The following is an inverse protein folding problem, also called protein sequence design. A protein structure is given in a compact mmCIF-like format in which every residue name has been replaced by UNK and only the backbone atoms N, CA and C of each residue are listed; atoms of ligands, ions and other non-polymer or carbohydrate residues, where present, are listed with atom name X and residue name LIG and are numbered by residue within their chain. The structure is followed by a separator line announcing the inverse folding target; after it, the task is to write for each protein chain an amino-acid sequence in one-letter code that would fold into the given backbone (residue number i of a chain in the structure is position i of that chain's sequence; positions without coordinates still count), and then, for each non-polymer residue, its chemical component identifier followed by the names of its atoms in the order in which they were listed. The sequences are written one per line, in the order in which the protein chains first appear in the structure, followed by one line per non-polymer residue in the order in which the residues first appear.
data_IF_948484609035
#
_entry.id   IF_948484609035
#
_cell.length_a   1.000
_cell.length_b   1.000
_cell.length_c   1.000
_cell.angle_alpha   90.00
_cell.angle_beta   90.00
_cell.angle_gamma   90.00
#
_symmetry.space_group_name_H-M   'P 1'
#
loop_
_entity.id
_entity.type
_entity.pdbx_description
1 polymer ?
#
# COMPACT_ATOMS: atom_id res chain seq x y z
N UNK A 1 -51.15 56.45 -34.32
CA UNK A 1 -50.12 55.45 -35.42
C UNK A 1 -48.68 55.51 -34.55
N UNK A 2 -48.18 54.39 -33.84
CA UNK A 2 -46.75 54.25 -33.34
C UNK A 2 -46.28 53.58 -34.21
N UNK A 3 -45.16 53.81 -34.80
CA UNK A 3 -44.24 53.09 -35.21
C UNK A 3 -43.22 52.47 -34.13
N UNK A 4 -43.36 51.05 -34.05
CA UNK A 4 -42.09 50.50 -33.35
C UNK A 4 -40.93 50.19 -33.49
N UNK A 5 -39.77 50.84 -33.11
CA UNK A 5 -38.43 50.58 -34.20
C UNK A 5 -37.67 48.92 -33.65
N UNK A 6 -37.51 48.16 -34.39
CA UNK A 6 -36.85 47.64 -34.05
C UNK A 6 -35.06 47.63 -33.47
N UNK A 7 -34.95 47.14 -32.62
CA UNK A 7 -33.32 47.34 -32.28
C UNK A 7 -32.64 46.09 -32.87
N UNK A 8 -31.75 46.39 -34.17
CA UNK A 8 -30.78 45.19 -34.38
C UNK A 8 -29.92 44.72 -33.46
N UNK A 9 -29.83 43.95 -33.07
CA UNK A 9 -28.00 43.21 -32.24
C UNK A 9 -27.68 42.98 -32.65
N UNK A 10 -26.17 43.35 -32.91
CA UNK A 10 -25.05 43.54 -33.64
C UNK A 10 -24.59 41.15 -33.81
N UNK A 11 -24.12 40.66 -34.66
CA UNK A 11 -23.49 39.28 -34.28
C UNK A 11 -22.28 38.84 -33.68
N UNK A 12 -21.48 40.45 -33.05
CA UNK A 12 -20.40 40.50 -32.47
C UNK A 12 -21.15 39.90 -30.92
N UNK A 13 -22.32 40.32 -30.09
CA UNK A 13 -22.64 40.85 -28.93
C UNK A 13 -22.73 39.04 -28.60
N UNK A 14 -23.21 38.27 -29.30
CA UNK A 14 -23.17 37.13 -28.91
C UNK A 14 -22.68 35.95 -28.55
N UNK A 15 -21.26 36.31 -29.57
CA UNK A 15 -19.92 35.38 -29.70
C UNK A 15 -19.12 35.13 -28.17
N UNK A 16 -19.36 36.75 -27.51
CA UNK A 16 -18.71 36.71 -26.21
C UNK A 16 -19.58 36.20 -25.25
N UNK A 17 -20.49 35.74 -25.32
CA UNK A 17 -21.25 35.43 -24.33
C UNK A 17 -21.09 34.03 -24.03
N UNK A 18 -20.85 33.36 -25.25
CA UNK A 18 -20.30 31.63 -25.49
C UNK A 18 -19.27 31.32 -24.45
N UNK A 19 -18.31 32.06 -24.34
CA UNK A 19 -16.48 32.23 -24.38
C UNK A 19 -16.76 31.95 -23.02
N UNK A 20 -17.52 32.45 -22.01
CA UNK A 20 -17.74 32.73 -20.87
C UNK A 20 -18.01 31.42 -19.69
N UNK A 21 -19.40 30.83 -20.19
CA UNK A 21 -20.02 29.67 -19.55
C UNK A 21 -18.51 28.35 -20.15
N UNK A 22 -17.85 28.42 -20.92
CA UNK A 22 -17.07 27.58 -20.77
C UNK A 22 -15.43 26.93 -19.57
N UNK A 23 -15.70 28.15 -19.17
CA UNK A 23 -14.40 28.26 -17.89
C UNK A 23 -14.82 28.03 -16.79
N UNK A 24 -15.98 26.92 -16.28
CA UNK A 24 -16.37 26.87 -14.86
C UNK A 24 -16.79 25.25 -14.56
N UNK A 25 -15.64 24.64 -15.39
CA UNK A 25 -15.73 22.94 -14.98
C UNK A 25 -14.48 22.58 -14.90
N UNK A 26 -13.24 23.40 -14.11
CA UNK A 26 -12.63 23.29 -14.05
C UNK A 26 -12.97 22.51 -12.25
N UNK A 27 -12.92 21.25 -12.20
CA UNK A 27 -13.96 20.24 -11.05
C UNK A 27 -12.10 20.13 -10.32
N UNK A 28 -12.46 20.48 -8.96
CA UNK A 28 -11.40 20.68 -7.95
C UNK A 28 -11.32 18.66 -7.66
N UNK A 29 -10.40 18.44 -8.55
CA UNK A 29 -10.30 17.24 -8.32
C UNK A 29 -9.76 17.31 -6.42
N UNK A 30 -10.52 16.99 -5.50
CA UNK A 30 -9.78 17.22 -4.26
C UNK A 30 -8.89 16.12 -4.12
N UNK A 31 -7.77 16.03 -4.49
CA UNK A 31 -6.77 15.55 -4.16
C UNK A 31 -7.36 15.15 -2.45
N UNK A 32 -7.59 13.77 -2.04
CA UNK A 32 -7.39 13.10 -0.98
C UNK A 32 -6.00 13.56 -0.15
N UNK A 33 -5.41 14.17 0.58
CA UNK A 33 -4.29 14.41 1.08
C UNK A 33 -4.19 13.42 2.13
N UNK A 34 -3.87 12.21 1.62
CA UNK A 34 -3.61 11.40 2.60
C UNK A 34 -2.94 11.40 4.23
N UNK A 35 -3.24 11.34 5.02
CA UNK A 35 -2.68 11.66 6.28
C UNK A 35 -1.54 11.08 6.72
N UNK A 36 -0.54 11.56 7.70
CA UNK A 36 1.10 11.24 7.99
C UNK A 36 0.89 10.48 9.24
N UNK A 37 1.41 9.38 9.85
CA UNK A 37 1.40 8.64 10.64
C UNK A 37 2.93 8.65 11.30
N UNK A 38 3.94 9.36 10.51
CA UNK A 38 5.22 8.57 11.06
C UNK A 38 5.64 8.41 9.64
N UNK A 39 7.53 7.54 9.85
CA UNK A 39 8.25 6.93 8.83
C UNK A 39 8.40 5.61 8.54
N UNK A 40 8.88 5.11 8.03
CA UNK A 40 8.80 3.64 7.91
C UNK A 40 10.45 3.56 8.56
N UNK A 41 10.64 2.72 9.22
CA UNK A 41 11.37 2.53 9.79
C UNK A 41 12.55 1.87 9.74
N UNK A 42 14.14 2.21 10.43
CA UNK A 42 14.72 2.13 9.50
C UNK A 42 15.18 0.56 10.08
N UNK A 43 15.40 -0.98 8.97
CA UNK A 43 16.05 -2.05 9.35
C UNK A 43 16.93 -2.74 8.12
N UNK A 44 17.53 -3.69 8.55
CA UNK A 44 18.38 -4.53 7.79
C UNK A 44 18.15 -6.35 7.86
N UNK A 45 17.03 -6.72 7.48
CA UNK A 45 17.05 -8.37 7.60
C UNK A 45 17.31 -8.89 6.34
N UNK A 46 16.78 -10.08 6.28
CA UNK A 46 16.90 -11.30 4.92
C UNK A 46 15.65 -10.60 4.49
N UNK A 47 15.77 -11.24 2.89
CA UNK A 47 14.54 -11.62 2.06
C UNK A 47 14.53 -12.78 1.60
N UNK A 48 13.62 -12.93 1.17
CA UNK A 48 13.34 -15.05 1.17
C UNK A 48 14.31 -15.58 -0.01
N UNK A 49 15.52 -14.76 -0.23
CA UNK A 49 16.17 -15.44 -0.94
C UNK A 49 17.77 -15.01 -0.28
N UNK A 50 17.53 -15.11 1.10
CA UNK A 50 18.63 -14.86 2.06
C UNK A 50 19.75 -13.60 2.38
N UNK A 51 19.45 -12.83 0.95
CA UNK A 51 19.75 -12.21 0.85
C UNK A 51 19.09 -10.34 1.94
N UNK A 52 20.61 -9.91 1.98
CA UNK A 52 20.53 -8.18 3.04
C UNK A 52 19.30 -7.48 2.09
N UNK A 53 18.21 -6.70 2.58
CA UNK A 53 17.51 -6.42 2.84
C UNK A 53 17.23 -5.38 3.22
N UNK A 54 16.76 -3.90 2.96
CA UNK A 54 17.00 -2.65 3.95
C UNK A 54 15.51 -1.77 3.60
N UNK A 55 15.62 -0.33 4.64
CA UNK A 55 14.11 0.22 4.11
C UNK A 55 14.87 1.00 2.69
N UNK A 56 16.24 1.03 3.12
CA UNK A 56 17.37 1.90 1.82
C UNK A 56 16.91 1.36 0.31
N UNK A 57 16.19 -0.24 -0.03
CA UNK A 57 15.75 -0.70 -0.79
C UNK A 57 14.29 -0.05 -1.24
N UNK A 58 13.52 0.34 -0.33
CA UNK A 58 12.23 0.59 -0.45
C UNK A 58 11.93 2.20 -1.02
N UNK A 59 13.41 3.22 -0.84
CA UNK A 59 13.40 4.33 -1.11
C UNK A 59 12.62 4.85 -2.68
N UNK A 60 11.94 5.63 -2.86
CA UNK A 60 11.59 6.01 -4.41
C UNK A 60 10.00 5.13 -4.75
N UNK A 61 9.63 4.58 -3.70
CA UNK A 61 8.52 3.52 -3.99
C UNK A 61 7.37 3.81 -2.77
N UNK A 62 6.50 3.16 -3.53
CA UNK A 62 4.89 3.40 -2.76
C UNK A 62 5.12 1.67 -2.28
N UNK A 63 4.89 1.06 -1.27
CA UNK A 63 4.97 0.18 -0.29
C UNK A 63 3.94 0.23 0.65
N UNK A 64 3.28 -1.31 0.08
CA UNK A 64 2.04 -2.13 1.18
C UNK A 64 3.30 -2.96 1.99
N UNK A 65 2.70 -2.62 3.13
CA UNK A 65 3.19 -4.15 4.26
C UNK A 65 2.31 -4.52 5.18
N UNK A 66 2.28 -5.83 5.07
CA UNK A 66 1.43 -6.45 5.74
C UNK A 66 2.82 -7.63 6.82
N UNK A 67 1.81 -8.36 7.68
CA UNK A 67 2.81 -9.15 8.95
C UNK A 67 2.04 -10.41 8.82
N UNK A 68 3.01 -11.75 8.54
CA UNK A 68 2.65 -12.74 8.46
C UNK A 68 3.33 -13.60 8.98
N UNK A 69 2.91 -15.12 9.35
CA UNK A 69 3.57 -16.04 9.55
C UNK A 69 3.87 -17.39 8.81
N UNK A 70 4.45 -18.39 8.36
CA UNK A 70 4.05 -19.18 7.63
C UNK A 70 3.70 -20.20 7.89
N UNK A 71 3.23 -20.58 9.20
CA UNK A 71 2.62 -21.46 10.28
C UNK A 71 1.22 -21.16 10.26
N UNK A 72 0.73 -19.68 10.03
CA UNK A 72 -1.21 -19.78 9.96
C UNK A 72 -1.22 -20.74 9.06
N UNK A 73 -2.94 -20.91 9.60
CA UNK A 73 -3.31 -21.81 8.64
C UNK A 73 -4.32 -21.23 7.97
N UNK A 74 -4.68 -20.32 8.53
CA UNK A 74 -6.15 -18.93 7.83
C UNK A 74 -5.75 -18.10 7.59
N UNK A 75 -5.23 -16.81 8.42
CA UNK A 75 -5.44 -15.56 7.84
C UNK A 75 -4.42 -14.95 6.43
N UNK A 76 -3.10 -15.46 6.96
CA UNK A 76 -1.59 -15.16 6.18
C UNK A 76 -2.01 -15.31 4.96
N UNK A 77 -2.22 -16.86 4.82
CA UNK A 77 -2.34 -16.91 3.24
C UNK A 77 -3.33 -15.91 2.56
N UNK A 78 -4.38 -15.64 3.14
CA UNK A 78 -5.64 -15.17 2.44
C UNK A 78 -5.14 -13.64 2.28
N UNK A 79 -4.16 -13.10 3.07
CA UNK A 79 -3.28 -11.39 3.24
C UNK A 79 -2.63 -11.22 1.94
N UNK A 80 -1.53 -12.63 1.79
CA UNK A 80 -0.84 -12.51 1.00
C UNK A 80 -1.16 -13.00 -0.25
N UNK A 81 -2.17 -13.73 -0.70
CA UNK A 81 -2.90 -14.16 -1.68
C UNK A 81 -4.03 -12.41 -2.52
N UNK A 82 -4.46 -12.00 -1.24
CA UNK A 82 -5.13 -10.81 -1.98
C UNK A 82 -3.90 -9.57 -2.32
N UNK A 83 -3.03 -9.38 -1.74
CA UNK A 83 -1.76 -8.67 -1.71
C UNK A 83 -1.34 -9.29 -3.53
N UNK A 84 -1.50 -10.32 -3.58
CA UNK A 84 -0.97 -11.20 -5.00
C UNK A 84 -1.93 -10.56 -5.66
N UNK A 85 -3.23 -10.33 -5.70
CA UNK A 85 -4.48 -10.19 -6.39
C UNK A 85 -4.42 -8.51 -6.88
N UNK A 86 -3.81 -7.67 -5.65
CA UNK A 86 -3.71 -6.11 -5.59
C UNK A 86 -2.87 -5.82 -6.90
N UNK A 87 -1.11 -6.65 -6.85
CA UNK A 87 -0.29 -6.19 -7.29
C UNK A 87 -0.41 -6.39 -8.91
N UNK A 88 -1.58 -7.77 -9.43
CA UNK A 88 -1.84 -7.84 -10.54
C UNK A 88 -2.74 -7.15 -11.35
N UNK A 89 -3.12 -6.04 -10.36
CA UNK A 89 -4.65 -5.01 -10.51
C UNK A 89 -3.18 -3.64 -11.00
N UNK A 90 -2.06 -3.54 -10.67
CA UNK A 90 -1.56 -2.35 -10.82
C UNK A 90 -0.67 -2.46 -11.96
N UNK A 91 -0.19 -1.55 -12.56
CA UNK A 91 1.16 -1.51 -13.68
C UNK A 91 2.00 -2.13 -13.29
N UNK A 92 2.90 -3.09 -14.23
CA UNK A 92 3.88 -3.80 -13.91
C UNK A 92 5.01 -2.99 -13.58
N UNK A 93 5.11 -2.01 -14.38
CA UNK A 93 6.54 -0.90 -14.68
C UNK A 93 6.12 -0.01 -12.83
N UNK A 94 5.03 -0.13 -12.21
CA UNK A 94 4.96 0.83 -11.68
C UNK A 94 5.78 0.96 -10.40
N UNK A 95 6.43 2.02 -9.44
CA UNK A 95 7.05 2.19 -8.21
C UNK A 95 6.94 1.81 -7.44
N UNK A 96 6.12 0.57 -7.00
CA UNK A 96 5.39 -0.30 -5.81
C UNK A 96 6.34 -1.32 -5.17
N UNK A 97 6.30 -1.62 -4.26
CA UNK A 97 6.74 -2.77 -3.78
C UNK A 97 5.54 -3.39 -2.32
N UNK A 98 5.87 -4.82 -2.43
CA UNK A 98 4.79 -5.38 -1.62
C UNK A 98 5.94 -6.03 -0.28
N UNK A 99 6.04 -5.80 1.02
CA UNK A 99 6.85 -6.09 2.06
C UNK A 99 5.74 -6.98 3.17
N UNK A 100 6.21 -8.34 3.41
CA UNK A 100 5.32 -8.94 4.38
C UNK A 100 6.65 -9.25 5.33
N UNK A 101 6.42 -8.85 6.49
CA UNK A 101 7.38 -8.82 7.89
C UNK A 101 7.31 -10.38 8.62
N UNK A 102 8.01 -11.04 8.49
CA UNK A 102 7.60 -13.01 9.30
C UNK A 102 7.67 -12.22 10.70
N UNK A 103 6.77 -12.75 11.59
CA UNK A 103 6.20 -11.95 12.77
C UNK A 103 6.64 -13.56 14.04
N UNK A 104 7.42 -14.52 13.02
CA UNK A 104 7.84 -15.39 13.74
C UNK A 104 9.18 -16.32 13.14
N UNK A 105 9.80 -15.15 12.95
CA UNK A 105 11.63 -15.15 12.50
C UNK A 105 12.15 -16.11 13.11
N UNK A 106 12.03 -16.76 14.12
CA UNK A 106 12.76 -17.74 14.23
C UNK A 106 12.61 -19.46 13.74
N UNK A 107 10.99 -19.18 12.85
CA UNK A 107 10.42 -20.54 12.39
C UNK A 107 10.73 -20.12 11.10
N UNK A 108 10.57 -18.61 10.77
CA UNK A 108 10.49 -18.45 9.05
C UNK A 108 11.53 -18.34 8.61
N UNK A 109 12.38 -19.28 8.62
CA UNK A 109 13.90 -19.10 7.36
C UNK A 109 13.38 -18.43 5.82
N UNK A 110 14.33 -18.49 5.30
CA UNK A 110 14.43 -17.49 3.89
C UNK A 110 13.80 -18.17 2.63
N UNK A 111 14.09 -19.98 3.12
CA UNK A 111 13.53 -20.76 2.17
C UNK A 111 12.17 -21.19 2.55
N UNK A 112 11.44 -20.64 4.02
CA UNK A 112 10.27 -21.50 4.08
C UNK A 112 9.56 -20.39 3.71
N UNK A 113 9.77 -18.85 3.49
CA UNK A 113 9.23 -17.59 3.07
C UNK A 113 9.12 -17.70 1.94
N UNK A 114 10.10 -18.17 0.68
CA UNK A 114 10.07 -18.30 -0.72
C UNK A 114 9.33 -19.38 -0.66
N UNK A 115 9.58 -20.67 -0.22
CA UNK A 115 8.28 -21.83 -0.38
C UNK A 115 6.55 -21.35 -0.18
N UNK A 116 6.69 -20.40 0.94
CA UNK A 116 5.37 -20.09 1.32
C UNK A 116 4.60 -18.80 -0.06
N UNK A 117 5.64 -18.04 -0.47
CA UNK A 117 5.19 -17.67 -1.62
C UNK A 117 4.66 -18.30 -3.03
N UNK A 118 5.26 -19.03 -3.13
CA UNK A 118 5.20 -19.69 -4.15
C UNK A 118 4.19 -20.77 -4.01
N UNK A 119 4.02 -21.06 -2.50
CA UNK A 119 2.53 -21.99 -2.51
C UNK A 119 1.74 -20.82 -2.81
N UNK A 120 1.27 -19.67 -2.07
CA UNK A 120 0.36 -18.78 -2.28
C UNK A 120 0.50 -18.21 -3.75
N UNK A 121 1.14 -18.76 -4.92
CA UNK A 121 1.34 -17.60 -6.15
C UNK A 121 1.41 -16.14 -6.31
N UNK A 122 2.29 -16.19 -5.05
CA UNK A 122 2.40 -14.75 -5.51
C UNK A 122 3.45 -14.36 -6.42
N UNK A 123 3.75 -13.46 -7.39
CA UNK A 123 4.90 -12.87 -8.33
C UNK A 123 5.99 -12.47 -7.09
N UNK A 124 7.15 -12.40 -6.95
CA UNK A 124 7.69 -12.59 -6.08
C UNK A 124 9.18 -11.29 -6.72
N UNK A 125 8.41 -10.61 -8.09
CA UNK A 125 9.01 -9.41 -8.67
C UNK A 125 8.55 -8.37 -7.96
N UNK A 126 9.07 -7.80 -7.42
CA UNK A 126 8.90 -6.44 -6.38
C UNK A 126 7.97 -6.56 -4.73
N UNK A 127 7.88 -8.17 -4.44
CA UNK A 127 7.19 -8.95 -3.58
C UNK A 127 8.35 -9.12 -2.64
N UNK A 128 8.27 -8.64 -0.96
CA UNK A 128 9.31 -8.76 -0.68
C UNK A 128 8.71 -9.53 0.95
N UNK A 129 9.12 -10.88 1.34
CA UNK A 129 9.39 -11.51 2.51
C UNK A 129 10.25 -11.61 3.49
N UNK A 130 10.05 -10.85 4.22
CA UNK A 130 11.53 -9.96 5.53
C UNK A 130 11.70 -11.47 6.86
N UNK A 131 12.78 -11.61 7.49
CA UNK A 131 13.31 -12.40 8.76
C UNK A 131 14.28 -12.04 9.11
N UNK A 132 14.65 -12.59 9.95
CA UNK A 132 16.08 -11.93 10.64
C UNK A 132 16.24 -11.95 12.12
N UNK A 133 17.28 -11.43 12.74
CA UNK A 133 17.28 -11.57 14.36
C UNK A 133 15.58 -11.08 14.78
N UNK A 134 15.15 -12.27 16.20
CA UNK A 134 13.92 -11.62 16.49
C UNK A 134 13.51 -10.39 17.01
N UNK A 135 15.20 -9.78 17.83
CA UNK A 135 14.90 -8.41 18.48
C UNK A 135 14.87 -7.61 17.45
N UNK A 136 15.06 -7.47 16.57
CA UNK A 136 15.19 -6.20 15.16
C UNK A 136 13.38 -6.23 14.41
N UNK A 137 13.04 -7.56 14.51
CA UNK A 137 12.26 -7.84 13.73
C UNK A 137 11.09 -7.38 14.44
N UNK A 138 10.69 -7.42 16.18
CA UNK A 138 9.92 -6.81 16.98
C UNK A 138 10.00 -5.47 17.07
N UNK A 139 11.45 -5.18 16.87
CA UNK A 139 11.65 -3.35 17.14
C UNK A 139 11.15 -2.87 16.05
N UNK A 140 11.21 -3.23 14.64
CA UNK A 140 10.43 -2.56 13.46
C UNK A 140 9.27 -2.71 13.68
N UNK A 141 8.21 -3.90 13.93
CA UNK A 141 6.58 -4.43 14.09
C UNK A 141 6.65 -3.48 14.62
N UNK A 142 6.66 -3.48 16.30
CA UNK A 142 6.50 -2.82 17.72
C UNK A 142 6.62 -1.37 17.55
N UNK A 143 7.67 -1.07 17.14
CA UNK A 143 7.86 0.45 17.67
C UNK A 143 8.25 1.28 16.17
N UNK A 144 7.99 0.49 14.84
CA UNK A 144 8.22 1.04 13.82
C UNK A 144 6.91 1.09 13.18
N UNK A 145 6.12 0.04 13.16
CA UNK A 145 5.04 0.07 12.89
C UNK A 145 3.72 0.07 13.09
N UNK A 146 4.27 0.28 15.50
CA UNK A 146 3.08 0.42 15.74
C UNK A 146 1.94 -0.62 15.66
N UNK A 147 2.36 -2.64 15.42
CA UNK A 147 2.13 -3.40 15.55
C UNK A 147 2.00 -4.33 16.83
N UNK A 148 1.35 -5.48 17.03
CA UNK A 148 1.30 -5.87 18.02
C UNK A 148 2.36 -7.38 17.59
N UNK A 149 3.01 -7.50 18.42
CA UNK A 149 3.87 -8.92 17.72
C UNK A 149 3.68 -9.48 18.96
N UNK A 150 3.32 -10.90 19.68
CA UNK A 150 3.40 -11.70 20.81
C UNK A 150 3.11 -13.10 20.35
N UNK A 151 4.34 -13.74 20.20
CA UNK A 151 4.12 -14.92 20.41
C UNK A 151 3.37 -15.92 21.38
N UNK A 152 2.64 -16.61 21.10
CA UNK A 152 2.26 -18.05 22.12
C UNK A 152 3.04 -18.80 22.54
N UNK A 153 3.10 -19.21 23.72
CA UNK A 153 4.22 -20.17 24.42
C UNK A 153 3.66 -21.97 23.14
N UNK A 154 4.57 -22.34 22.71
CA UNK A 154 4.73 -23.83 21.88
C UNK A 154 4.11 -24.32 22.81
N UNK A 155 2.73 -24.84 22.45
CA UNK A 155 1.73 -25.72 23.14
C UNK A 155 1.91 -27.04 22.24
N UNK A 156 2.25 -28.76 23.07
CA UNK A 156 2.50 -29.57 22.05
C UNK A 156 1.28 -30.08 21.23
N UNK A 157 1.09 -30.29 19.91
CA UNK A 157 -0.11 -30.80 19.06
C UNK A 157 -1.00 -29.54 18.70
N UNK A 158 -0.48 -28.52 19.11
CA UNK A 158 -1.32 -27.06 18.86
C UNK A 158 -0.58 -26.43 17.35
N UNK A 159 -1.03 -25.85 16.61
CA UNK A 159 0.01 -24.79 15.53
C UNK A 159 0.39 -23.57 16.43
N UNK A 160 1.39 -22.98 16.03
CA UNK A 160 2.01 -22.11 16.83
C UNK A 160 1.51 -20.69 16.42
N UNK A 161 0.77 -20.04 17.49
CA UNK A 161 -0.34 -18.97 16.93
C UNK A 161 0.90 -17.99 17.68
N UNK A 162 0.74 -15.95 16.60
CA UNK A 162 1.34 -15.18 17.05
C UNK A 162 0.30 -14.29 16.47
N UNK A 163 0.37 -13.54 18.17
CA UNK A 163 -0.62 -12.10 17.94
C UNK A 163 0.05 -11.17 16.92
N UNK A 164 -0.39 -10.65 16.50
CA UNK A 164 0.12 -9.78 15.69
C UNK A 164 -0.71 -9.05 14.78
N UNK A 165 -0.51 -7.40 14.17
CA UNK A 165 -1.49 -6.61 13.87
C UNK A 165 -2.36 -6.96 11.84
N UNK A 166 -3.35 -7.40 12.32
CA UNK A 166 -3.98 -7.93 10.05
C UNK A 166 -3.66 -6.48 9.44
N UNK A 167 -3.46 -5.71 9.75
CA UNK A 167 -3.51 -4.33 8.78
C UNK A 167 -2.43 -4.12 8.09
N UNK A 168 -3.24 -3.97 6.93
CA UNK A 168 -2.08 -3.35 5.57
C UNK A 168 -1.54 -2.22 6.25
N UNK A 169 -0.51 -1.68 5.94
CA UNK A 169 0.21 -0.16 6.12
C UNK A 169 0.60 0.50 4.60
N UNK A 170 0.08 1.43 4.58
CA UNK A 170 1.03 2.20 3.67
C UNK A 170 1.83 3.08 3.61
N UNK A 171 3.22 2.95 2.85
CA UNK A 171 4.15 3.94 2.74
C UNK A 171 4.40 4.64 1.23
N UNK A 172 4.69 5.85 1.54
CA UNK A 172 4.91 6.77 0.06
C UNK A 172 6.44 6.68 -0.39
N UNK A 173 6.79 7.23 -1.19
CA UNK A 173 7.95 7.43 -1.58
C UNK A 173 9.03 8.08 -0.80
N UNK A 174 8.97 8.56 -0.27
CA UNK A 174 9.22 9.29 0.85
C UNK A 174 9.58 8.99 2.10
N UNK A 175 8.89 7.39 2.35
CA UNK A 175 8.99 6.62 3.35
C UNK A 175 8.11 7.24 4.75
N UNK A 176 7.21 7.71 4.08
CA UNK A 176 5.88 8.36 5.16
C UNK A 176 4.88 7.61 5.15
N UNK A 177 4.99 6.76 6.60
CA UNK A 177 3.37 5.89 6.36
C UNK A 177 2.18 6.87 6.38
N UNK A 178 1.12 6.14 5.01
CA UNK A 178 0.26 7.27 5.01
C UNK A 178 -1.43 6.27 5.38
N UNK A 179 -1.01 5.44 5.48
CA UNK A 179 -2.54 4.58 6.27
C UNK A 179 -2.19 3.43 6.66
N UNK A 180 -3.31 3.09 7.69
CA UNK A 180 -3.30 1.44 8.21
C UNK A 180 -4.74 1.41 7.48
N UNK A 181 -5.00 -0.22 7.17
CA UNK A 181 -6.04 -0.45 5.89
C UNK A 181 -6.32 -1.54 7.34
N UNK A 182 -7.94 -2.00 7.30
CA UNK A 182 -8.36 -3.14 7.45
C UNK A 182 -8.66 -4.31 6.75
N UNK A 183 -8.34 -5.46 6.85
CA UNK A 183 -8.19 -6.43 6.21
C UNK A 183 -9.94 -6.98 6.01
N UNK A 184 -10.55 -6.53 5.40
CA UNK A 184 -11.90 -6.58 4.98
C UNK A 184 -12.26 -5.69 3.56
N UNK A 185 -13.32 -5.81 2.83
CA UNK A 185 -13.42 -5.65 1.85
C UNK A 185 -13.57 -3.98 1.65
N UNK A 186 -13.86 -3.18 2.14
CA UNK A 186 -13.81 -1.52 2.58
C UNK A 186 -12.24 -1.11 2.54
N UNK A 187 -11.45 -1.79 3.43
CA UNK A 187 -9.70 -1.50 3.80
C UNK A 187 -9.21 -2.00 2.03
N UNK A 188 -9.76 -2.82 1.60
CA UNK A 188 -9.15 -3.61 0.56
C UNK A 188 -9.45 -2.19 -0.72
N UNK A 189 -10.26 -1.88 -1.04
CA UNK A 189 -10.93 -0.42 -1.74
C UNK A 189 -10.82 0.53 -1.78
N UNK A 190 -10.31 0.67 0.08
CA UNK A 190 -9.52 2.32 0.15
C UNK A 190 -8.09 2.20 0.43
N UNK A 191 -6.85 0.84 0.59
CA UNK A 191 -6.10 0.63 -0.16
C UNK A 191 -5.60 0.83 -1.52
N UNK A 192 -6.53 0.25 -2.37
CA UNK A 192 -6.22 -0.11 -3.91
C UNK A 192 -6.07 1.53 -4.06
N UNK A 193 -7.38 2.70 -3.81
CA UNK A 193 -7.41 3.62 -4.13
C UNK A 193 -6.60 4.90 -4.01
N UNK A 194 -5.69 4.21 -2.34
CA UNK A 194 -4.39 4.98 -1.88
C UNK A 194 -3.34 4.81 -2.60
N UNK A 195 -3.05 3.82 -3.16
CA UNK A 195 -2.60 3.34 -3.97
C UNK A 195 -2.00 4.04 -5.06
N UNK A 196 -3.31 3.92 -5.79
CA UNK A 196 -3.04 4.52 -7.13
C UNK A 196 -3.02 5.78 -6.99
N UNK A 197 -3.57 6.93 -5.93
CA UNK A 197 -3.07 7.88 -5.55
C UNK A 197 -2.16 8.31 -5.20
N UNK A 198 -0.97 7.88 -4.80
CA UNK A 198 0.03 8.07 -4.46
C UNK A 198 1.14 7.48 -5.96
N UNK A 199 0.82 6.78 -6.42
CA UNK A 199 1.29 6.20 -7.95
C UNK A 199 1.29 7.21 -8.63
N UNK A 200 -0.22 8.08 -8.93
CA UNK A 200 -0.30 9.56 -9.51
C UNK A 200 0.66 10.71 -9.65
N UNK A 201 0.63 10.87 -8.20
CA UNK A 201 1.62 12.18 -7.67
C UNK A 201 3.18 11.93 -7.65
N UNK A 202 3.77 10.45 -7.60
CA UNK A 202 5.06 10.45 -8.03
C UNK A 202 5.29 10.49 -9.66
N UNK A 203 4.42 10.62 -10.20
CA UNK A 203 4.57 10.77 -12.01
C UNK A 203 4.95 12.03 -12.55
N UNK A 204 4.59 13.03 -11.55
CA UNK A 204 4.48 14.70 -11.60
C UNK A 204 5.87 15.30 -10.83
N UNK A 205 6.63 14.55 -10.43
CA UNK A 205 7.74 15.22 -9.89
C UNK A 205 8.80 14.30 -10.58
#
# INVERSE_FOLDING_TARGET
MLRARAVSASPRTRLCLGLLLFGLLVGCQRDSKLDRFGQLPQFSLQNQFGKTFSDSDLRGRVVVVDFIFTSCPDVCPLLTEQLGALRKRMPAEAPLSFVSFSVDPEHDTPERLRAFAQQHGVDVVNFWFLTGPIAEVKRVVTLGFKQAMEAEPVREGKPRNVLHGTHFVLVDQRGEIRGFFANDKEGHDALQKAVSSLLSQGADS
#
